data_IF_144412147375
#
_entry.id   IF_144412147375
#
_cell.length_a   1.000
_cell.length_b   1.000
_cell.length_c   1.000
_cell.angle_alpha   90.00
_cell.angle_beta   90.00
_cell.angle_gamma   90.00
#
_symmetry.space_group_name_H-M   'P 1'
#
loop_
_entity.id
_entity.type
_entity.pdbx_description
1 polymer ?
#
# COMPACT_ATOMS: atom_id res chain seq x y z
N UNK A 1 -29.34 -15.99 -2.45
CA UNK A 1 -29.00 -15.54 -3.81
C UNK A 1 -28.01 -14.29 -4.01
N UNK A 2 -26.96 -13.88 -3.61
CA UNK A 2 -25.91 -12.88 -3.63
C UNK A 2 -24.74 -13.40 -4.66
N UNK A 3 -25.04 -13.56 -5.51
CA UNK A 3 -23.85 -14.10 -6.82
C UNK A 3 -24.40 -12.75 -8.27
N UNK A 4 -24.34 -11.69 -7.36
CA UNK A 4 -23.57 -10.68 -8.69
C UNK A 4 -22.48 -10.53 -8.21
N UNK A 5 -22.04 -11.20 -8.33
CA UNK A 5 -19.94 -11.17 -8.54
C UNK A 5 -19.76 -9.99 -8.10
N UNK A 6 -19.39 -9.32 -7.50
CA UNK A 6 -18.65 -7.62 -7.98
C UNK A 6 -17.76 -7.68 -8.98
N UNK A 7 -18.56 -6.93 -9.42
CA UNK A 7 -17.62 -6.91 -11.22
C UNK A 7 -16.35 -6.30 -10.88
N UNK A 8 -15.49 -6.64 -11.33
CA UNK A 8 -13.74 -6.18 -11.31
C UNK A 8 -14.03 -4.49 -11.50
N UNK A 9 -14.90 -4.08 -11.37
CA UNK A 9 -14.82 -2.68 -11.68
C UNK A 9 -15.42 -1.90 -10.56
N UNK A 10 -16.57 -2.51 -9.98
CA UNK A 10 -16.98 -2.20 -8.22
C UNK A 10 -15.88 -2.49 -7.62
N UNK A 11 -14.64 -3.55 -7.73
CA UNK A 11 -13.83 -3.83 -6.94
C UNK A 11 -12.82 -2.46 -6.74
N UNK A 12 -12.49 -2.55 -8.04
CA UNK A 12 -11.98 -1.11 -8.47
C UNK A 12 -12.15 0.50 -7.74
N UNK A 13 -13.15 0.68 -7.66
CA UNK A 13 -14.22 1.94 -7.33
C UNK A 13 -13.96 1.61 -5.41
N UNK A 14 -14.42 -0.01 -5.40
CA UNK A 14 -13.70 0.53 -3.55
C UNK A 14 -12.64 0.75 -3.00
N UNK A 15 -11.64 -0.11 -4.05
CA UNK A 15 -10.33 0.40 -4.29
C UNK A 15 -9.83 1.98 -3.61
N UNK A 16 -10.94 2.90 -4.63
CA UNK A 16 -10.22 4.19 -4.62
C UNK A 16 -11.04 5.10 -3.83
N UNK A 17 -12.29 4.43 -3.30
CA UNK A 17 -13.06 4.91 -2.34
C UNK A 17 -11.98 4.62 -0.65
N UNK A 18 -11.39 3.80 -0.73
CA UNK A 18 -10.33 3.01 0.47
C UNK A 18 -9.33 4.42 0.68
N UNK A 19 -8.89 4.65 -0.62
CA UNK A 19 -7.59 5.26 -0.89
C UNK A 19 -8.06 6.81 -0.34
N UNK A 20 -9.16 7.08 -0.96
CA UNK A 20 -9.95 8.55 -0.91
C UNK A 20 -10.16 8.36 0.74
N UNK A 21 -10.84 7.18 1.68
CA UNK A 21 -10.78 7.39 2.86
C UNK A 21 -9.95 7.78 3.67
N UNK A 22 -8.64 6.92 3.34
CA UNK A 22 -7.26 7.50 4.20
C UNK A 22 -7.06 8.62 4.01
N UNK A 23 -6.76 9.13 3.04
CA UNK A 23 -6.32 10.90 2.21
C UNK A 23 -7.30 11.53 3.05
N UNK A 24 -8.46 11.46 3.64
CA UNK A 24 -9.36 12.35 4.46
C UNK A 24 -9.25 11.71 5.77
N UNK A 25 -8.33 10.91 6.51
CA UNK A 25 -8.25 10.89 7.55
C UNK A 25 -9.02 9.17 8.28
N UNK A 26 -10.49 8.90 7.39
CA UNK A 26 -10.96 7.90 7.69
C UNK A 26 -10.70 6.95 7.91
N UNK A 27 -9.73 6.30 8.64
CA UNK A 27 -8.88 5.08 8.44
C UNK A 27 -9.67 3.77 9.25
N UNK A 28 -10.41 4.48 9.82
CA UNK A 28 -11.21 3.30 10.05
C UNK A 28 -12.21 2.31 8.99
N UNK A 29 -13.03 3.36 8.56
CA UNK A 29 -13.91 3.16 6.76
C UNK A 29 -12.78 2.88 6.10
N UNK A 30 -11.34 3.43 5.80
CA UNK A 30 -10.37 2.42 4.72
C UNK A 30 -10.04 0.89 5.20
N UNK A 31 -10.37 0.89 6.45
CA UNK A 31 -9.48 -0.46 6.99
C UNK A 31 -11.21 -1.79 6.58
N UNK A 32 -12.38 -0.97 7.28
CA UNK A 32 -13.14 -1.77 6.26
C UNK A 32 -13.39 -2.37 5.28
N UNK A 33 -13.14 -0.79 4.45
CA UNK A 33 -13.30 -1.40 2.41
C UNK A 33 -12.13 -2.21 2.03
N UNK A 34 -10.78 -1.87 2.81
CA UNK A 34 -9.64 -3.07 2.21
C UNK A 34 -9.86 -4.33 2.90
N UNK A 35 -10.40 -4.48 3.75
CA UNK A 35 -10.70 -5.82 4.49
C UNK A 35 -11.49 -6.42 3.01
N UNK A 36 -12.80 -5.42 2.82
CA UNK A 36 -13.94 -6.47 1.98
C UNK A 36 -13.07 -6.29 0.88
N UNK A 37 -12.27 -5.12 0.06
CA UNK A 37 -11.28 -5.96 -1.19
C UNK A 37 -10.26 -6.74 -0.99
N UNK A 38 -9.75 -7.28 0.08
CA UNK A 38 -9.20 -8.46 -0.19
C UNK A 38 -9.66 -9.67 0.52
N UNK A 39 -11.10 -9.75 0.85
CA UNK A 39 -11.87 -10.89 0.86
C UNK A 39 -12.29 -11.00 -0.87
N UNK A 40 -12.86 -10.02 -1.27
CA UNK A 40 -13.03 -10.16 -2.63
C UNK A 40 -12.20 -10.61 -3.64
N UNK A 41 -10.81 -10.36 -3.39
CA UNK A 41 -9.93 -10.53 -4.44
C UNK A 41 -8.63 -11.07 -3.57
N UNK A 42 -8.55 -11.97 -2.75
CA UNK A 42 -7.62 -12.85 -1.74
C UNK A 42 -5.59 -12.71 -2.91
N UNK A 43 -6.18 -13.03 -3.89
CA UNK A 43 -4.88 -12.79 -5.05
C UNK A 43 -4.10 -11.36 -5.34
N UNK A 44 -4.83 -10.10 -5.33
CA UNK A 44 -4.63 -9.33 -5.97
C UNK A 44 -3.88 -8.21 -4.55
N UNK A 45 -3.19 -7.64 -4.58
CA UNK A 45 -2.24 -6.91 -3.49
C UNK A 45 -3.31 -5.70 -3.32
N UNK A 46 -4.27 -5.13 -3.92
CA UNK A 46 -4.86 -3.80 -3.29
C UNK A 46 -5.26 -3.72 -1.92
N UNK A 47 -5.89 -5.08 -1.88
CA UNK A 47 -6.99 -4.73 -0.17
C UNK A 47 -5.26 -4.84 0.94
N UNK A 48 -4.65 -6.30 0.68
CA UNK A 48 -3.52 -5.97 1.69
C UNK A 48 -2.80 -4.86 1.49
N UNK A 49 -2.33 -4.34 0.19
CA UNK A 49 -1.53 -3.00 0.29
C UNK A 49 -2.39 -2.05 1.48
N UNK A 50 -3.51 -1.69 0.81
CA UNK A 50 -4.53 -0.38 1.35
C UNK A 50 -4.62 -0.53 3.34
N UNK A 51 -4.70 -2.14 3.53
CA UNK A 51 -4.31 -2.19 4.91
C UNK A 51 -3.01 -1.68 5.50
N UNK A 52 -1.94 -2.06 4.33
CA UNK A 52 -0.04 -1.56 5.02
C UNK A 52 -0.64 -0.22 5.46
N UNK A 53 -1.10 0.10 4.09
CA UNK A 53 -1.45 2.20 4.33
C UNK A 53 -1.81 2.43 5.37
N UNK A 54 -2.84 2.05 5.94
CA UNK A 54 -3.87 2.11 6.74
C UNK A 54 -2.98 1.90 8.40
N UNK A 55 -2.04 1.08 8.59
CA UNK A 55 -1.11 0.54 9.43
C UNK A 55 0.21 1.67 9.41
N UNK A 56 0.36 2.21 8.22
CA UNK A 56 1.07 3.74 8.19
C UNK A 56 0.61 4.71 8.73
N UNK A 57 -0.59 5.23 8.17
CA UNK A 57 -1.21 6.06 8.75
C UNK A 57 -1.44 6.69 10.17
N UNK A 58 -1.80 5.27 10.90
CA UNK A 58 -2.21 5.35 12.43
C UNK A 58 -0.52 4.90 13.05
N UNK A 59 0.45 4.97 12.11
CA UNK A 59 1.85 4.47 12.47
C UNK A 59 2.41 3.58 13.28
N UNK A 60 1.35 2.46 13.21
CA UNK A 60 1.83 1.44 12.92
C UNK A 60 2.54 0.85 12.37
N UNK A 61 3.98 0.92 12.67
CA UNK A 61 4.94 0.52 11.35
C UNK A 61 5.84 -0.36 11.05
N UNK A 62 5.29 -1.25 12.37
CA UNK A 62 5.98 -2.52 12.38
C UNK A 62 4.90 -3.03 11.59
N UNK A 63 4.02 -3.37 12.20
CA UNK A 63 2.28 -4.00 11.41
C UNK A 63 2.49 -3.84 9.73
N UNK A 64 2.91 -2.49 9.70
CA UNK A 64 3.49 -1.95 7.93
C UNK A 64 4.01 -2.63 7.42
N UNK A 65 5.34 -2.53 7.91
CA UNK A 65 6.79 -3.69 7.31
C UNK A 65 6.16 -5.05 7.26
N UNK A 66 5.74 -5.34 8.46
CA UNK A 66 4.92 -6.98 7.78
C UNK A 66 4.12 -7.10 7.12
N UNK A 67 3.21 -6.54 6.90
CA UNK A 67 2.46 -6.67 5.91
C UNK A 67 2.98 -6.02 4.53
N UNK A 68 3.93 -5.23 4.11
CA UNK A 68 4.37 -4.98 3.05
C UNK A 68 5.48 -6.03 2.51
N UNK A 69 6.34 -6.81 3.40
CA UNK A 69 7.07 -7.87 3.49
C UNK A 69 5.81 -9.06 2.86
N UNK A 70 4.86 -9.32 3.69
CA UNK A 70 4.24 -10.26 3.00
C UNK A 70 3.28 -10.26 1.04
N UNK A 71 3.59 -9.23 1.03
CA UNK A 71 2.59 -8.80 -0.63
C UNK A 71 4.37 -9.24 -1.52
N UNK A 72 3.92 -9.90 -2.76
CA UNK A 72 4.49 -10.04 -3.72
C UNK A 72 5.38 -8.69 -4.32
N UNK A 73 6.64 -8.74 -4.24
CA UNK A 73 7.19 -7.56 -4.89
C UNK A 73 6.48 -6.54 -5.58
N UNK A 74 6.07 -5.36 -5.76
CA UNK A 74 5.68 -4.16 -7.10
C UNK A 74 6.28 -3.05 -6.78
N UNK A 75 6.13 -2.26 -7.80
CA UNK A 75 6.72 -0.82 -7.01
C UNK A 75 6.20 -0.67 -6.41
N UNK A 76 4.56 -0.33 -6.03
CA UNK A 76 3.98 0.28 -5.19
C UNK A 76 4.40 -0.19 -3.47
N UNK A 77 4.42 -1.89 -3.51
CA UNK A 77 4.94 -2.08 -2.39
C UNK A 77 6.15 -2.26 -1.86
N UNK A 78 6.95 -2.19 -2.56
CA UNK A 78 8.82 -1.60 -2.27
C UNK A 78 8.51 -0.15 -1.96
N UNK A 79 7.67 0.73 -2.52
CA UNK A 79 7.84 1.88 -2.63
C UNK A 79 7.47 2.33 -1.16
N UNK A 80 6.29 2.00 -0.79
CA UNK A 80 5.57 2.08 0.50
C UNK A 80 6.53 1.41 1.47
N UNK A 81 7.26 0.26 1.08
CA UNK A 81 7.82 -0.60 2.05
C UNK A 81 9.57 0.45 2.50
N UNK A 82 9.71 1.03 1.62
CA UNK A 82 10.70 1.78 2.27
C UNK A 82 10.47 2.77 2.72
N UNK A 83 9.45 3.22 2.35
CA UNK A 83 8.73 4.80 2.84
C UNK A 83 8.47 3.95 4.64
N UNK A 84 7.92 3.21 4.95
CA UNK A 84 7.27 2.51 6.02
C UNK A 84 8.28 2.44 6.99
N UNK A 85 9.92 1.65 6.49
CA UNK A 85 11.29 2.03 7.39
C UNK A 85 12.02 3.05 7.45
N UNK A 86 11.78 3.65 6.52
CA UNK A 86 12.35 4.92 6.91
C UNK A 86 11.75 5.20 8.09
N UNK A 87 10.43 5.84 8.35
CA UNK A 87 9.60 6.27 8.96
C UNK A 87 9.69 5.03 10.73
N UNK A 88 10.39 3.91 10.57
CA UNK A 88 10.96 3.02 11.55
C UNK A 88 11.71 3.34 12.02
N UNK A 89 13.35 4.25 10.98
CA UNK A 89 14.02 4.38 11.85
C UNK A 89 15.50 3.34 10.86
N UNK A 90 15.34 2.29 10.29
CA UNK A 90 15.78 1.49 9.54
C UNK A 90 15.88 2.31 8.08
N UNK A 91 17.15 3.33 8.32
CA UNK A 91 17.54 4.41 7.15
C UNK A 91 18.60 3.39 5.99
N UNK A 92 19.16 2.52 6.22
CA UNK A 92 20.19 1.68 5.48
C UNK A 92 18.83 1.04 4.37
N UNK A 93 17.85 0.10 4.63
CA UNK A 93 17.24 -0.75 4.24
C UNK A 93 16.43 0.16 3.55
N UNK A 94 15.90 1.14 3.74
CA UNK A 94 14.89 1.75 3.14
C UNK A 94 15.96 2.71 1.90
N UNK A 95 17.08 3.08 2.19
CA UNK A 95 17.86 3.73 1.13
C UNK A 95 18.05 2.58 0.03
N UNK A 96 18.13 1.31 0.11
CA UNK A 96 18.71 0.21 -0.87
C UNK A 96 17.03 0.10 -1.44
N UNK A 97 16.03 -0.27 -0.86
CA UNK A 97 15.16 -0.69 -1.22
C UNK A 97 14.20 0.78 -2.63
N UNK A 98 14.73 2.07 -1.89
CA UNK A 98 13.71 3.15 -2.70
C UNK A 98 14.84 3.28 -4.07
N UNK A 99 16.21 2.97 -4.22
CA UNK A 99 17.38 3.46 -4.62
C UNK A 99 16.68 2.11 -5.87
N UNK A 100 16.49 0.73 -5.71
CA UNK A 100 15.75 -0.15 -6.13
C UNK A 100 14.93 0.12 -7.34
N UNK A 101 13.92 0.93 -6.60
CA UNK A 101 12.45 1.27 -7.53
C UNK A 101 12.90 2.39 -8.17
N UNK A 102 13.86 3.60 -7.84
CA UNK A 102 13.90 3.92 -9.10
C UNK A 102 14.76 4.06 -9.90
N UNK A 103 15.89 2.98 -9.93
CA UNK A 103 16.73 2.25 -11.05
C UNK A 103 15.48 1.64 -11.78
N UNK A 104 14.40 0.89 -11.14
CA UNK A 104 14.16 -0.38 -12.30
C UNK A 104 12.78 0.43 -12.54
N UNK A 105 12.63 1.60 -12.08
CA UNK A 105 10.84 2.11 -12.70
C UNK A 105 10.96 3.49 -12.81
N UNK A 106 11.65 4.26 -13.24
CA UNK A 106 12.10 5.25 -13.06
C UNK A 106 10.92 6.62 -13.64
N UNK A 107 9.98 5.89 -14.67
CA UNK A 107 9.49 7.13 -14.95
C UNK A 107 8.11 6.88 -14.38
N UNK A 108 7.92 6.08 -13.48
CA UNK A 108 6.86 5.76 -12.53
C UNK A 108 6.05 6.84 -11.53
N UNK A 109 4.96 6.77 -11.14
CA UNK A 109 4.99 7.83 -9.93
C UNK A 109 5.56 7.01 -8.62
N UNK A 110 5.72 6.01 -8.64
CA UNK A 110 6.43 4.99 -7.38
C UNK A 110 7.94 5.67 -7.87
N UNK A 111 8.67 5.92 -8.47
CA UNK A 111 9.86 6.00 -8.97
C UNK A 111 9.93 7.80 -7.73
N UNK A 112 8.92 8.77 -8.22
CA UNK A 112 8.89 9.65 -7.80
C UNK A 112 8.48 10.26 -6.52
N UNK A 113 7.30 9.41 -5.97
CA UNK A 113 7.52 9.21 -4.21
C UNK A 113 8.70 8.51 -3.86
N UNK A 114 9.41 7.15 -4.30
CA UNK A 114 10.82 6.89 -3.74
C UNK A 114 11.98 8.12 -3.67
N UNK A 115 12.24 8.98 -4.78
CA UNK A 115 13.03 9.96 -4.67
C UNK A 115 12.73 11.14 -3.36
N UNK A 116 11.52 11.37 -3.48
CA UNK A 116 10.99 12.32 -2.42
C UNK A 116 11.57 11.49 -1.13
N UNK A 117 11.16 10.65 -0.59
CA UNK A 117 11.20 9.99 0.58
C UNK A 117 13.11 9.74 0.76
N UNK A 118 13.80 9.80 -0.14
CA UNK A 118 15.21 9.95 -0.14
C UNK A 118 15.68 11.26 -0.28
N UNK A 119 15.19 12.30 -0.37
CA UNK A 119 15.45 13.26 -0.22
C UNK A 119 15.36 14.31 1.25
#
# INVERSE_FOLDING_TARGET
MISEAFETEDVRLLTDIGFIALSRGLDTHATAIFEGVRALRPRQEAGPLGLALVHMFRGELDQAVAGLRALPPSDAALTFLGIALSRQGAQAEARDILADVIATAPDTPFAVLAREALG
#
